data_IF_465817953779
#
_entry.id   IF_465817953779
#
_cell.length_a   1.000
_cell.length_b   1.000
_cell.length_c   1.000
_cell.angle_alpha   90.00
_cell.angle_beta   90.00
_cell.angle_gamma   90.00
#
_symmetry.space_group_name_H-M   'P 1'
#
loop_
_entity.id
_entity.type
_entity.pdbx_description
1 polymer ?
#
# COMPACT_ATOMS: atom_id res chain seq x y z
N UNK A 1 -22.22 -55.34 3.09
CA UNK A 1 -20.96 -55.58 3.20
C UNK A 1 -20.79 -55.96 1.59
N UNK A 2 -20.10 -55.02 0.58
CA UNK A 2 -19.59 -55.73 -0.61
C UNK A 2 -19.09 -54.25 -1.28
N UNK A 3 -17.65 -54.61 -1.33
CA UNK A 3 -17.65 -52.92 -2.41
C UNK A 3 -16.96 -54.04 -4.01
N UNK A 4 -17.63 -53.34 -4.75
CA UNK A 4 -17.24 -53.33 -6.38
C UNK A 4 -14.99 -52.93 -6.37
N UNK A 5 -14.80 -53.40 -7.09
CA UNK A 5 -14.38 -52.75 -8.18
C UNK A 5 -13.63 -53.48 -9.67
N UNK A 6 -13.85 -53.19 -10.70
CA UNK A 6 -13.35 -52.88 -11.71
C UNK A 6 -12.37 -54.18 -12.69
N UNK A 7 -12.78 -54.66 -13.28
CA UNK A 7 -12.54 -53.98 -15.53
C UNK A 7 -11.10 -53.84 -15.56
N UNK A 8 -10.64 -54.84 -16.74
CA UNK A 8 -11.22 -54.38 -18.04
C UNK A 8 -10.05 -55.70 -19.16
N UNK A 9 -10.71 -56.01 -20.04
CA UNK A 9 -9.70 -56.59 -21.08
C UNK A 9 -9.40 -55.98 -22.38
N UNK A 10 -8.61 -56.86 -22.85
CA UNK A 10 -8.03 -56.74 -24.56
C UNK A 10 -6.58 -55.88 -24.59
N UNK A 11 -5.86 -56.63 -25.43
CA UNK A 11 -4.18 -56.33 -25.75
C UNK A 11 -4.53 -56.28 -27.13
N UNK A 12 -3.46 -55.73 -27.69
CA UNK A 12 -3.18 -55.06 -29.12
C UNK A 12 -1.81 -55.62 -29.29
N UNK A 13 -1.16 -56.38 -29.79
CA UNK A 13 -0.15 -57.16 -30.41
C UNK A 13 0.27 -55.89 -31.94
N UNK A 14 1.23 -55.19 -31.72
CA UNK A 14 1.98 -54.60 -32.92
C UNK A 14 3.52 -54.91 -32.83
N UNK A 15 4.19 -55.35 -34.22
CA UNK A 15 5.61 -55.35 -33.85
C UNK A 15 6.02 -54.76 -35.21
N UNK A 16 7.74 -54.27 -35.02
CA UNK A 16 8.69 -54.26 -36.30
C UNK A 16 9.00 -52.55 -36.46
N UNK A 17 9.89 -51.81 -36.25
CA UNK A 17 10.99 -51.87 -37.58
C UNK A 17 12.07 -51.01 -36.69
N UNK A 18 13.69 -51.94 -36.94
CA UNK A 18 14.92 -51.21 -37.10
C UNK A 18 15.34 -49.56 -37.04
N UNK A 19 15.61 -49.05 -36.84
CA UNK A 19 16.66 -48.50 -36.77
C UNK A 19 17.92 -47.71 -35.94
N UNK A 20 18.66 -48.60 -35.62
CA UNK A 20 19.57 -48.49 -34.03
C UNK A 20 20.77 -48.90 -34.47
N UNK A 21 21.89 -48.35 -35.64
CA UNK A 21 23.22 -48.97 -36.02
C UNK A 21 23.71 -47.97 -36.96
N UNK A 22 24.10 -45.89 -35.97
CA UNK A 22 24.71 -45.41 -36.84
C UNK A 22 25.51 -44.52 -35.63
N UNK A 23 25.91 -44.61 -34.82
CA UNK A 23 26.48 -43.53 -33.21
C UNK A 23 27.93 -44.30 -32.96
N UNK A 24 28.72 -44.82 -33.87
CA UNK A 24 29.92 -45.18 -33.57
C UNK A 24 31.01 -45.04 -34.86
N UNK A 25 30.93 -43.78 -35.48
CA UNK A 25 31.51 -43.48 -36.33
C UNK A 25 31.90 -42.04 -36.30
N UNK A 26 31.85 -41.72 -35.35
CA UNK A 26 32.20 -39.95 -35.02
C UNK A 26 33.92 -39.78 -33.77
N UNK A 27 34.49 -40.65 -34.20
CA UNK A 27 35.91 -40.48 -33.30
C UNK A 27 36.83 -40.41 -33.86
N UNK A 28 37.36 -40.74 -35.55
CA UNK A 28 38.79 -41.37 -35.68
C UNK A 28 39.01 -40.53 -36.85
N UNK A 29 37.96 -39.05 -37.22
CA UNK A 29 39.12 -38.29 -38.80
C UNK A 29 39.23 -36.73 -38.62
N UNK A 30 39.67 -36.12 -37.06
CA UNK A 30 39.80 -34.69 -36.83
C UNK A 30 40.56 -34.53 -36.58
N UNK A 31 42.25 -35.33 -35.57
CA UNK A 31 43.12 -34.88 -35.10
C UNK A 31 43.95 -34.40 -35.96
N UNK A 32 44.39 -33.93 -37.21
CA UNK A 32 44.86 -33.68 -38.03
C UNK A 32 44.60 -32.26 -38.97
N UNK A 33 44.59 -30.91 -38.15
CA UNK A 33 45.13 -30.07 -38.88
C UNK A 33 44.98 -28.53 -37.74
N UNK A 34 45.85 -28.85 -36.91
CA UNK A 34 46.78 -27.87 -36.29
C UNK A 34 47.50 -27.59 -37.59
N UNK A 35 47.83 -26.45 -37.81
CA UNK A 35 48.63 -25.19 -38.24
C UNK A 35 48.62 -23.97 -39.00
N UNK A 36 48.61 -22.72 -38.95
CA UNK A 36 48.90 -21.67 -39.72
C UNK A 36 47.12 -21.13 -40.58
N UNK A 37 46.98 -19.61 -39.83
CA UNK A 37 46.72 -19.33 -39.95
C UNK A 37 46.07 -18.05 -38.99
N UNK A 38 46.93 -17.31 -38.73
CA UNK A 38 46.87 -16.03 -37.49
C UNK A 38 45.12 -15.05 -37.68
N UNK A 39 44.79 -15.26 -36.64
CA UNK A 39 43.73 -14.18 -36.29
C UNK A 39 44.45 -12.50 -35.77
N UNK A 40 43.71 -11.48 -36.49
CA UNK A 40 43.76 -10.43 -36.09
C UNK A 40 44.05 -10.32 -34.57
N UNK A 41 44.72 -9.78 -33.74
CA UNK A 41 44.90 -9.08 -32.34
C UNK A 41 43.49 -8.19 -32.34
N UNK A 42 42.39 -8.61 -31.84
CA UNK A 42 41.06 -7.53 -31.15
C UNK A 42 41.74 -6.80 -30.06
N UNK A 43 42.85 -6.03 -30.25
CA UNK A 43 43.10 -5.00 -29.35
C UNK A 43 41.58 -4.40 -28.17
N UNK A 44 41.60 -5.34 -27.09
CA UNK A 44 40.91 -4.06 -25.79
C UNK A 44 39.33 -3.56 -26.20
N UNK A 45 38.38 -4.23 -25.79
CA UNK A 45 37.26 -4.18 -25.35
C UNK A 45 37.03 -4.02 -24.05
N UNK A 46 37.48 -2.52 -23.62
CA UNK A 46 37.21 -2.15 -21.81
C UNK A 46 35.73 -2.90 -21.56
N UNK A 47 36.49 -3.96 -20.63
CA UNK A 47 35.81 -4.05 -19.30
C UNK A 47 34.91 -3.45 -18.56
N UNK A 48 33.77 -3.03 -18.98
CA UNK A 48 33.15 -2.12 -17.96
C UNK A 48 32.12 -3.12 -16.91
N UNK A 49 33.21 -3.67 -16.20
CA UNK A 49 33.10 -3.62 -14.95
C UNK A 49 31.96 -2.17 -13.96
N UNK A 50 31.07 -2.50 -14.58
CA UNK A 50 30.14 -1.67 -13.57
C UNK A 50 29.68 -2.33 -12.40
N UNK A 51 30.62 -2.32 -11.49
CA UNK A 51 30.63 -2.59 -10.11
C UNK A 51 29.70 -1.15 -9.36
N UNK A 52 28.65 -1.45 -9.72
CA UNK A 52 28.20 -0.78 -9.11
C UNK A 52 27.12 -1.53 -7.94
N UNK A 53 27.99 -1.58 -7.02
CA UNK A 53 26.75 -2.43 -5.64
C UNK A 53 26.39 -0.97 -5.15
N UNK A 54 25.37 -0.03 -5.21
CA UNK A 54 24.55 0.59 -4.75
C UNK A 54 23.54 -0.35 -3.85
N UNK A 55 24.72 -0.50 -2.55
CA UNK A 55 24.19 -0.53 -1.12
C UNK A 55 23.09 0.51 -0.35
N UNK A 56 22.52 1.36 -1.64
CA UNK A 56 21.78 2.74 -0.68
C UNK A 56 20.50 1.67 0.00
N UNK A 57 20.70 1.49 1.11
CA UNK A 57 19.52 1.58 1.99
C UNK A 57 18.75 2.32 2.44
N UNK A 58 17.98 2.56 1.28
CA UNK A 58 16.32 3.14 1.05
C UNK A 58 15.33 2.93 2.40
N UNK A 59 15.16 4.10 3.02
CA UNK A 59 13.96 3.69 3.92
C UNK A 59 12.90 5.17 3.92
N UNK A 60 11.87 4.67 3.96
CA UNK A 60 10.79 5.79 3.47
C UNK A 60 9.59 5.55 5.15
N UNK A 61 9.94 6.59 5.49
CA UNK A 61 8.70 6.74 6.70
C UNK A 61 8.31 7.94 6.89
N UNK A 62 7.06 7.59 7.59
CA UNK A 62 5.75 8.92 7.79
C UNK A 62 5.99 9.50 9.18
N UNK A 63 5.81 10.63 9.57
CA UNK A 63 5.84 11.40 10.35
C UNK A 63 3.92 10.98 10.90
N UNK A 64 4.09 11.20 12.24
CA UNK A 64 2.84 11.05 12.81
C UNK A 64 1.47 11.98 12.27
N UNK A 65 1.92 13.34 11.93
CA UNK A 65 1.00 14.91 11.96
C UNK A 65 0.99 14.34 9.97
N UNK A 66 1.76 13.79 9.24
CA UNK A 66 1.38 13.56 7.73
C UNK A 66 -0.12 12.34 7.87
N UNK A 67 0.17 11.20 8.87
CA UNK A 67 -1.26 10.40 8.90
C UNK A 67 -2.49 11.03 9.34
N UNK A 68 -2.01 11.96 10.23
CA UNK A 68 -3.51 12.72 11.19
C UNK A 68 -3.53 13.64 10.26
N UNK A 69 -3.29 14.10 9.62
CA UNK A 69 -3.51 14.91 7.91
C UNK A 69 -4.21 14.33 7.35
N UNK A 70 -4.01 13.04 6.62
CA UNK A 70 -4.57 12.35 5.83
C UNK A 70 -6.17 12.01 6.56
N UNK A 71 -5.57 11.32 7.57
CA UNK A 71 -7.19 10.93 8.17
C UNK A 71 -8.12 12.10 8.27
N UNK A 72 -7.74 13.36 8.62
CA UNK A 72 -8.67 14.55 8.82
C UNK A 72 -9.22 15.25 8.07
N UNK A 73 -8.03 14.80 6.48
CA UNK A 73 -8.79 15.16 5.32
C UNK A 73 -9.92 14.12 4.77
N UNK A 74 -9.81 13.21 5.00
CA UNK A 74 -10.49 11.92 4.75
C UNK A 74 -12.20 11.95 5.50
N UNK A 75 -11.69 11.90 6.89
CA UNK A 75 -13.12 12.58 7.87
C UNK A 75 -14.10 13.40 7.13
N UNK A 76 -13.21 14.72 6.64
CA UNK A 76 -14.03 15.61 6.18
C UNK A 76 -14.78 15.86 4.50
N UNK A 77 -14.27 14.36 4.15
CA UNK A 77 -15.02 14.21 3.14
C UNK A 77 -16.24 13.28 3.33
N UNK A 78 -16.25 12.84 4.37
CA UNK A 78 -17.66 12.17 4.89
C UNK A 78 -19.16 12.81 5.27
N UNK A 79 -20.23 12.59 4.38
CA UNK A 79 -20.96 13.15 5.06
C UNK A 79 -21.52 13.52 6.42
N UNK A 80 -22.12 14.49 6.48
CA UNK A 80 -22.94 14.88 8.28
C UNK A 80 -22.00 14.94 9.47
N UNK A 81 -20.88 15.27 8.67
CA UNK A 81 -19.68 15.33 9.78
C UNK A 81 -19.76 16.84 9.26
N UNK A 82 -19.60 17.37 10.48
CA UNK A 82 -19.42 18.95 10.79
C UNK A 82 -18.12 19.36 10.81
N UNK A 83 -17.11 19.14 11.78
CA UNK A 83 -16.08 19.35 11.99
C UNK A 83 -15.34 18.29 13.45
N UNK A 84 -14.05 18.50 13.77
CA UNK A 84 -13.36 17.80 14.13
C UNK A 84 -13.36 19.12 15.62
N UNK A 85 -12.91 18.47 16.66
CA UNK A 85 -12.65 19.23 17.89
C UNK A 85 -10.97 19.40 18.13
N UNK A 86 -11.08 21.11 17.65
CA UNK A 86 -9.74 21.77 18.13
C UNK A 86 -9.81 22.93 16.56
N UNK A 87 -10.70 22.54 16.06
CA UNK A 87 -10.80 23.83 14.95
C UNK A 87 -11.56 24.97 15.53
N UNK A 88 -12.17 24.61 17.00
CA UNK A 88 -12.67 25.43 17.73
C UNK A 88 -12.20 26.56 18.75
N UNK A 89 -10.87 26.38 19.30
CA UNK A 89 -10.36 26.74 20.31
C UNK A 89 -9.00 27.13 19.46
N UNK A 90 -8.66 27.05 18.16
CA UNK A 90 -7.46 27.63 18.02
C UNK A 90 -7.25 28.91 17.08
N UNK A 91 -8.36 29.61 17.32
CA UNK A 91 -7.86 31.04 16.90
C UNK A 91 -7.48 32.19 17.76
N UNK A 92 -7.36 31.90 19.08
CA UNK A 92 -7.66 32.40 20.14
C UNK A 92 -6.25 32.99 20.48
N UNK A 93 -4.96 32.27 20.61
CA UNK A 93 -3.79 32.40 20.68
C UNK A 93 -2.32 32.14 19.61
N UNK A 94 -2.27 33.49 18.90
CA UNK A 94 -0.41 34.03 18.63
C UNK A 94 0.28 32.79 18.64
N UNK A 95 0.61 33.20 17.15
CA UNK A 95 2.06 32.87 16.94
C UNK A 95 2.63 31.68 17.29
N UNK A 96 2.88 30.46 16.58
CA UNK A 96 3.94 29.14 15.66
C UNK A 96 3.18 28.21 15.72
N UNK A 97 3.86 28.02 13.98
CA UNK A 97 3.76 26.47 14.31
C UNK A 97 2.27 26.04 13.09
N UNK A 98 2.83 24.98 12.02
CA UNK A 98 1.71 24.74 11.01
C UNK A 98 1.17 23.52 11.57
N UNK A 99 0.17 23.59 12.39
CA UNK A 99 0.21 22.17 13.23
C UNK A 99 -1.43 22.33 14.14
N UNK A 100 -2.32 22.86 13.35
CA UNK A 100 -3.98 23.28 13.81
C UNK A 100 -4.70 22.65 12.85
N UNK A 101 -4.33 21.60 12.16
CA UNK A 101 -5.54 20.81 10.81
C UNK A 101 -5.47 19.49 11.46
N UNK A 102 -5.21 19.22 12.59
CA UNK A 102 -5.40 17.84 12.98
C UNK A 102 -5.57 17.69 14.65
N UNK A 103 -5.71 18.23 14.86
CA UNK A 103 -6.82 18.61 16.30
C UNK A 103 -7.86 17.94 16.31
N UNK A 104 -7.93 16.64 16.60
CA UNK A 104 -9.06 16.16 17.03
C UNK A 104 -8.79 14.79 16.51
N UNK A 105 -7.79 14.48 16.01
CA UNK A 105 -7.17 13.03 15.52
C UNK A 105 -5.83 12.54 16.15
N UNK A 106 -5.53 11.35 16.47
CA UNK A 106 -4.04 10.66 17.00
C UNK A 106 -4.35 9.91 16.70
N UNK A 107 -3.19 9.75 16.42
CA UNK A 107 -2.63 8.45 15.37
C UNK A 107 -1.09 7.44 16.68
N UNK A 108 -1.49 6.68 16.16
CA UNK A 108 -0.40 5.37 16.80
C UNK A 108 -0.50 4.23 16.01
N UNK A 109 0.98 4.45 15.32
CA UNK A 109 1.84 3.34 14.43
C UNK A 109 2.63 2.38 15.33
N UNK A 110 2.01 0.77 15.12
CA UNK A 110 2.64 0.08 15.44
C UNK A 110 4.01 -0.52 14.99
N UNK A 111 4.91 -1.38 15.07
CA UNK A 111 6.14 -1.75 14.46
C UNK A 111 5.23 -2.80 13.53
N UNK A 112 4.76 -3.31 13.27
CA UNK A 112 4.17 -4.04 12.19
C UNK A 112 3.37 -2.80 10.58
N UNK A 113 3.99 -2.31 10.72
CA UNK A 113 3.20 -1.19 9.68
C UNK A 113 1.66 -0.70 10.08
N UNK A 114 1.11 -1.37 11.26
CA UNK A 114 -0.15 -0.99 11.57
C UNK A 114 -0.78 0.76 12.36
N UNK A 115 -1.87 1.06 11.81
CA UNK A 115 -2.01 2.15 12.41
C UNK A 115 -3.34 2.00 13.03
N UNK A 116 -3.42 2.24 14.57
CA UNK A 116 -4.70 2.67 15.58
C UNK A 116 -4.90 4.35 15.35
N UNK A 117 -6.34 4.47 14.92
CA UNK A 117 -6.67 6.28 14.53
C UNK A 117 -7.46 6.02 15.62
N UNK A 118 -7.51 7.60 16.30
CA UNK A 118 -8.54 8.38 17.05
C UNK A 118 -9.15 9.32 16.52
N UNK A 119 -10.27 9.63 16.20
CA UNK A 119 -11.14 10.65 15.87
C UNK A 119 -12.54 11.41 16.62
N UNK A 120 -12.55 12.41 17.31
CA UNK A 120 -13.89 13.10 17.87
C UNK A 120 -13.70 13.79 16.55
N UNK A 121 -15.00 14.05 16.60
CA UNK A 121 -16.12 14.70 15.45
C UNK A 121 -17.54 15.70 16.31
N UNK A 122 -17.88 16.09 15.55
CA UNK A 122 -19.04 16.77 15.55
C UNK A 122 -20.31 16.47 14.67
N UNK A 123 -21.47 16.13 14.57
CA UNK A 123 -22.00 15.68 13.96
C UNK A 123 -23.29 16.14 13.52
N UNK A 124 -24.01 16.49 12.42
CA UNK A 124 -24.97 16.67 12.22
C UNK A 124 -26.37 16.47 12.78
N UNK A 125 -27.45 17.23 13.33
CA UNK A 125 -28.49 17.12 14.01
C UNK A 125 -29.23 16.04 13.28
N UNK A 126 -29.83 14.97 13.51
CA UNK A 126 -30.83 14.08 13.04
C UNK A 126 -29.91 13.17 12.37
N UNK A 127 -28.86 12.58 12.26
CA UNK A 127 -27.87 11.49 11.84
C UNK A 127 -27.73 10.20 12.47
N UNK A 128 -27.42 9.25 12.02
CA UNK A 128 -27.47 8.24 12.42
C UNK A 128 -26.02 8.10 12.94
N UNK A 129 -25.57 7.78 14.19
CA UNK A 129 -23.77 8.30 14.17
C UNK A 129 -23.72 6.59 13.62
N UNK A 130 -23.90 5.47 14.08
CA UNK A 130 -23.24 3.95 13.60
C UNK A 130 -23.18 3.96 11.88
N UNK A 131 -24.27 4.59 11.30
CA UNK A 131 -23.31 4.91 9.78
C UNK A 131 -22.43 5.70 9.57
N UNK A 132 -22.42 6.59 10.05
CA UNK A 132 -21.75 7.56 9.65
C UNK A 132 -20.03 7.20 10.52
N UNK A 133 -20.06 6.00 11.61
CA UNK A 133 -18.67 5.73 11.76
C UNK A 133 -18.10 4.63 10.77
N UNK A 134 -19.00 3.90 9.94
CA UNK A 134 -18.87 2.99 8.93
C UNK A 134 -18.36 3.60 7.44
N UNK A 135 -19.15 4.75 7.38
CA UNK A 135 -18.96 5.63 6.51
C UNK A 135 -17.23 6.39 6.80
N UNK A 136 -16.96 6.80 7.91
CA UNK A 136 -15.67 7.34 8.09
C UNK A 136 -14.25 5.69 8.19
N UNK A 137 -14.96 4.80 8.79
CA UNK A 137 -13.94 4.30 8.95
C UNK A 137 -13.65 3.84 7.11
N UNK A 138 -14.52 3.14 6.32
CA UNK A 138 -14.27 3.19 5.12
C UNK A 138 -13.46 4.08 4.05
N UNK A 139 -13.45 5.30 4.11
CA UNK A 139 -12.96 6.63 4.11
C UNK A 139 -11.69 6.50 4.42
N UNK A 140 -11.33 6.26 5.31
CA UNK A 140 -10.45 6.64 6.17
C UNK A 140 -8.83 5.85 5.86
N UNK A 141 -9.68 4.07 5.65
CA UNK A 141 -9.16 2.97 5.56
C UNK A 141 -8.50 3.23 3.91
N UNK A 142 -9.62 3.64 3.24
CA UNK A 142 -9.17 3.72 1.86
C UNK A 142 -7.76 4.61 1.41
N UNK A 143 -7.99 5.85 1.71
CA UNK A 143 -7.47 6.91 2.25
C UNK A 143 -6.28 6.77 2.76
N UNK A 144 -5.77 6.21 3.61
CA UNK A 144 -4.50 5.87 4.34
C UNK A 144 -3.76 4.65 3.54
N UNK A 145 -4.21 3.59 3.02
CA UNK A 145 -3.45 2.68 2.53
C UNK A 145 -3.56 2.78 0.83
N UNK A 146 -4.30 3.83 0.43
CA UNK A 146 -4.10 4.31 -0.94
C UNK A 146 -2.64 5.60 -0.76
N UNK A 147 -2.49 6.01 -0.06
CA UNK A 147 -1.50 6.85 0.12
C UNK A 147 0.01 6.58 0.79
N UNK A 148 -0.04 5.80 1.57
CA UNK A 148 1.15 5.64 2.73
C UNK A 148 1.37 4.02 2.63
N UNK A 149 0.48 2.90 1.91
CA UNK A 149 0.26 1.49 2.17
C UNK A 149 0.31 0.97 3.58
N UNK A 150 0.01 1.62 4.32
CA UNK A 150 -0.47 1.30 5.83
C UNK A 150 -1.52 0.68 6.01
N UNK A 151 -1.61 -0.64 6.70
CA UNK A 151 -2.68 -0.95 7.40
C UNK A 151 -3.10 -0.28 8.35
N UNK A 152 -4.37 -0.32 8.33
CA UNK A 152 -5.71 0.66 9.65
C UNK A 152 -5.69 -0.48 9.96
N UNK A 153 -5.43 -0.83 11.57
CA UNK A 153 -5.32 -2.07 12.87
C UNK A 153 -6.65 -1.62 13.19
N UNK A 154 -7.63 -0.21 13.31
CA UNK A 154 -8.42 0.28 14.60
C UNK A 154 -8.78 1.69 14.22
N UNK A 155 -10.36 1.83 14.32
CA UNK A 155 -10.67 3.00 14.31
C UNK A 155 -11.64 3.32 15.45
N UNK A 156 -11.29 4.10 16.42
CA UNK A 156 -11.96 4.88 17.26
C UNK A 156 -12.74 6.45 17.01
N UNK A 157 -13.93 6.39 16.76
CA UNK A 157 -14.64 7.43 16.69
C UNK A 157 -15.50 7.82 17.90
N UNK A 158 -15.20 8.97 18.56
CA UNK A 158 -15.72 10.02 19.79
C UNK A 158 -16.77 10.81 19.10
N UNK A 159 -17.84 10.66 19.23
CA UNK A 159 -18.97 11.79 18.83
C UNK A 159 -18.88 12.83 20.28
N UNK A 160 -18.28 14.03 19.95
CA UNK A 160 -18.08 15.19 20.71
C UNK A 160 -19.26 15.92 21.05
N UNK A 161 -19.85 16.27 20.16
CA UNK A 161 -20.97 17.16 19.79
C UNK A 161 -21.79 16.83 18.76
N UNK A 162 -23.16 17.39 18.74
CA UNK A 162 -24.44 17.03 18.07
C UNK A 162 -25.04 18.78 17.76
N UNK A 163 -24.97 19.01 16.54
CA UNK A 163 -25.06 20.64 15.91
C UNK A 163 -26.06 20.85 14.88
N UNK A 164 -27.18 21.45 14.44
CA UNK A 164 -27.56 21.80 13.24
C UNK A 164 -26.52 22.44 12.41
N UNK A 165 -26.55 22.23 11.26
CA UNK A 165 -25.56 22.52 9.95
C UNK A 165 -25.24 24.43 10.21
N UNK A 166 -26.86 24.84 10.43
CA UNK A 166 -26.88 26.15 10.27
C UNK A 166 -25.78 26.69 11.43
N UNK A 167 -26.29 26.13 12.49
CA UNK A 167 -25.16 26.13 14.25
C UNK A 167 -24.02 26.45 13.89
N UNK A 168 -23.62 24.96 13.35
CA UNK A 168 -22.28 25.11 12.97
C UNK A 168 -21.38 26.37 11.95
N UNK A 169 -22.19 26.59 11.31
CA UNK A 169 -21.89 27.52 10.18
C UNK A 169 -21.90 28.99 10.80
N UNK A 170 -22.89 29.26 11.71
CA UNK A 170 -22.87 30.48 12.37
C UNK A 170 -21.78 30.61 13.66
N UNK A 171 -21.42 29.34 13.88
CA UNK A 171 -20.23 29.59 15.29
C UNK A 171 -18.90 29.95 14.56
N UNK A 172 -18.34 29.27 12.86
CA UNK A 172 -17.33 29.64 12.24
C UNK A 172 -17.36 31.39 12.08
N UNK A 173 -18.39 31.22 11.32
CA UNK A 173 -18.12 32.86 11.13
C UNK A 173 -18.01 33.92 12.11
N UNK A 174 -18.86 33.62 13.10
CA UNK A 174 -18.09 34.52 14.43
C UNK A 174 -17.01 34.36 14.95
N UNK A 175 -16.34 33.33 14.74
CA UNK A 175 -15.05 33.15 15.06
C UNK A 175 -14.09 34.20 14.13
N UNK A 176 -14.43 34.47 12.70
CA UNK A 176 -13.95 34.74 11.53
C UNK A 176 -13.62 36.56 11.88
N UNK A 177 -14.46 36.75 12.19
CA UNK A 177 -14.95 38.40 12.36
C UNK A 177 -14.37 39.08 13.91
N UNK A 178 -14.23 38.59 14.71
CA UNK A 178 -13.21 38.58 16.03
C UNK A 178 -11.82 38.73 15.89
N UNK A 179 -11.50 38.35 14.54
CA UNK A 179 -9.95 38.41 14.47
C UNK A 179 -9.60 40.25 13.29
N UNK A 180 -10.26 40.29 12.93
CA UNK A 180 -10.03 41.69 12.27
C UNK A 180 -10.06 43.10 12.73
#
# INVERSE_FOLDING_TARGET
MADEKKQGLFGIEVAFSKADDEAERELQTMEQDMNEAGEPAFEGEPEFEEDLEDDSEDSLTYSNGVIEKIVAMATREVPHVLGMKGNLMHLVQETFGAENLTKGVTVEVTDDNRVIVNISVIIEYGCYAPAIFEDVKERVTERLTAMTGLEVAGINLRIEDVVTREEYEASKKRHAEDDE
#
